data_IF_494245939226
#
_entry.id   IF_494245939226
#
_cell.length_a   1.000
_cell.length_b   1.000
_cell.length_c   1.000
_cell.angle_alpha   90.00
_cell.angle_beta   90.00
_cell.angle_gamma   90.00
#
_symmetry.space_group_name_H-M   'P 1'
#
loop_
_entity.id
_entity.type
_entity.pdbx_description
1 polymer ?
#
# COMPACT_ATOMS: atom_id res chain seq x y z
N UNK A 1 -13.34 13.97 4.63
CA UNK A 1 -13.38 12.80 4.19
C UNK A 1 -12.58 12.00 4.38
N UNK A 2 -11.93 11.36 5.16
CA UNK A 2 -10.36 10.43 4.75
C UNK A 2 -10.37 10.45 3.51
N UNK A 3 -11.11 9.34 2.44
CA UNK A 3 -11.08 9.03 1.38
C UNK A 3 -10.92 10.04 0.40
N UNK A 4 -11.04 11.10 0.67
CA UNK A 4 -10.31 12.42 -0.36
C UNK A 4 -9.28 12.46 -0.69
N UNK A 5 -8.11 11.98 0.59
CA UNK A 5 -6.55 12.06 0.21
C UNK A 5 -6.20 11.17 -0.87
N UNK A 6 -6.67 9.33 -0.69
CA UNK A 6 -6.60 8.87 -1.24
C UNK A 6 -7.13 8.71 -2.86
N UNK A 7 -8.17 9.53 -2.48
CA UNK A 7 -8.90 9.67 -3.90
C UNK A 7 -8.12 10.09 -5.10
N UNK A 8 -7.57 11.67 -4.85
CA UNK A 8 -6.62 12.55 -5.21
C UNK A 8 -5.99 11.68 -5.42
N UNK A 9 -4.68 11.19 -4.77
CA UNK A 9 -3.51 10.25 -5.05
C UNK A 9 -4.21 9.22 -6.43
N UNK A 10 -5.23 8.84 -5.94
CA UNK A 10 -5.21 7.66 -6.98
C UNK A 10 -5.84 8.33 -8.34
N UNK A 11 -6.60 9.42 -8.21
CA UNK A 11 -6.86 10.23 -9.44
C UNK A 11 -5.50 10.25 -10.63
N UNK A 12 -4.55 10.70 -9.69
CA UNK A 12 -3.22 10.90 -10.22
C UNK A 12 -2.39 10.01 -10.52
N UNK A 13 -2.44 8.79 -10.61
CA UNK A 13 -2.29 7.28 -10.50
C UNK A 13 -2.50 6.51 -11.32
N UNK A 14 -3.97 6.20 -11.31
CA UNK A 14 -4.67 5.27 -11.97
C UNK A 14 -4.68 5.36 -13.49
N UNK A 15 -4.89 6.99 -13.85
CA UNK A 15 -4.86 6.95 -15.69
C UNK A 15 -3.63 6.62 -16.45
N UNK A 16 -2.10 6.68 -15.32
CA UNK A 16 -1.10 6.39 -15.95
C UNK A 16 -0.89 5.08 -16.00
N UNK A 17 -1.20 4.14 -15.59
CA UNK A 17 -1.15 3.05 -15.39
C UNK A 17 -0.82 2.09 -16.73
N UNK A 18 -1.89 2.46 -17.78
CA UNK A 18 -2.12 2.04 -18.94
C UNK A 18 -0.96 3.04 -20.15
N UNK A 19 -0.60 3.54 -20.04
CA UNK A 19 0.70 4.37 -20.82
C UNK A 19 1.78 4.72 -20.10
N UNK A 20 2.20 4.44 -18.56
CA UNK A 20 3.32 4.77 -17.92
C UNK A 20 3.24 4.05 -16.58
N UNK A 21 2.91 3.01 -16.75
CA UNK A 21 2.77 2.20 -15.27
C UNK A 21 4.25 2.21 -15.17
N UNK A 22 5.29 2.30 -15.32
CA UNK A 22 6.88 2.67 -14.45
C UNK A 22 6.32 3.96 -13.64
N UNK A 23 5.71 5.08 -14.25
CA UNK A 23 5.92 6.35 -13.49
C UNK A 23 4.34 6.06 -12.57
N UNK A 24 3.88 5.44 -12.69
CA UNK A 24 2.21 5.31 -12.04
C UNK A 24 3.27 4.58 -10.79
N UNK A 25 3.50 3.88 -10.81
CA UNK A 25 4.29 2.72 -10.26
C UNK A 25 5.42 3.61 -9.06
N UNK A 26 6.41 5.10 -9.52
CA UNK A 26 7.09 5.63 -8.60
C UNK A 26 6.44 6.56 -7.87
N UNK A 27 4.84 6.74 -8.70
CA UNK A 27 4.10 8.07 -8.02
C UNK A 27 3.22 7.35 -6.98
N UNK A 28 3.01 5.89 -7.24
CA UNK A 28 2.50 5.67 -6.14
C UNK A 28 3.28 5.80 -4.68
N UNK A 29 4.46 5.04 -5.20
CA UNK A 29 5.54 4.90 -3.98
C UNK A 29 5.81 6.49 -2.81
N UNK A 30 6.02 7.73 -3.81
CA UNK A 30 5.87 8.12 -3.53
C UNK A 30 4.88 9.14 -2.56
N UNK A 31 3.82 8.87 -3.24
CA UNK A 31 2.66 9.28 -2.44
C UNK A 31 2.30 8.83 -1.26
N UNK A 32 2.66 7.30 -1.18
CA UNK A 32 2.45 6.41 -0.05
C UNK A 32 3.74 6.60 1.09
N UNK A 33 4.57 6.93 0.65
CA UNK A 33 5.77 7.20 1.76
C UNK A 33 5.69 9.06 2.75
N UNK A 34 4.75 9.51 1.70
CA UNK A 34 4.81 10.59 2.10
C UNK A 34 3.70 10.36 2.91
N UNK A 35 2.61 9.62 3.13
CA UNK A 35 1.22 9.18 3.86
C UNK A 35 1.63 8.52 5.23
N UNK A 36 3.06 7.93 4.85
CA UNK A 36 3.03 6.95 6.20
C UNK A 36 4.17 8.09 6.78
N UNK A 37 4.61 9.10 6.33
CA UNK A 37 5.35 10.17 7.30
C UNK A 37 4.39 10.97 8.08
N UNK A 38 3.20 11.04 7.57
CA UNK A 38 2.01 11.96 8.79
C UNK A 38 1.00 10.80 8.92
N UNK A 39 1.87 9.77 9.05
CA UNK A 39 0.73 8.55 10.13
C UNK A 39 -0.68 8.38 9.44
N UNK A 40 -0.30 8.48 8.19
CA UNK A 40 -2.19 8.68 7.39
C UNK A 40 -1.82 7.08 6.79
N UNK A 41 -1.74 6.02 7.88
CA UNK A 41 -1.72 4.60 7.19
C UNK A 41 -2.49 4.05 6.33
N UNK A 42 -3.95 4.42 6.88
CA UNK A 42 -4.99 3.90 6.11
C UNK A 42 -5.22 4.46 4.29
N UNK A 43 -4.60 5.67 4.60
CA UNK A 43 -4.40 6.74 3.14
C UNK A 43 -3.52 5.53 2.44
N UNK A 44 -2.23 5.43 2.90
CA UNK A 44 -1.04 5.02 2.43
C UNK A 44 -1.60 3.38 1.73
N UNK A 45 -2.15 2.82 2.74
CA UNK A 45 -2.93 1.38 2.41
C UNK A 45 -3.83 1.18 1.12
N UNK A 46 -4.55 2.29 1.06
CA UNK A 46 -5.78 2.40 0.09
C UNK A 46 -4.61 2.97 -1.36
N UNK A 47 -3.95 3.80 -1.05
CA UNK A 47 -3.46 4.32 -2.72
C UNK A 47 -2.34 3.12 -3.09
N UNK A 48 -1.90 2.17 -1.99
CA UNK A 48 -0.66 1.25 -2.22
C UNK A 48 -2.07 0.01 -3.04
N UNK A 49 -2.90 -0.67 -2.56
CA UNK A 49 -3.71 -1.44 -2.79
C UNK A 49 -4.07 -1.38 -4.22
N UNK A 50 -4.88 -0.10 -3.89
CA UNK A 50 -5.80 0.00 -5.38
C UNK A 50 -4.59 0.01 -6.75
N UNK A 51 -3.82 0.64 -6.88
CA UNK A 51 -2.40 0.92 -7.75
C UNK A 51 -1.95 -0.38 -7.75
N UNK A 52 -1.59 -1.62 -6.77
CA UNK A 52 -0.94 -2.67 -6.95
C UNK A 52 -1.65 -3.88 -7.98
N UNK A 53 -2.96 -3.20 -7.57
CA UNK A 53 -4.32 -4.22 -8.26
C UNK A 53 -4.63 -4.01 -9.69
N UNK A 54 -4.20 -2.41 -9.93
CA UNK A 54 -4.24 -2.18 -11.20
C UNK A 54 -3.43 -2.19 -12.18
N UNK A 55 -2.26 -2.20 -11.35
CA UNK A 55 -1.31 -2.51 -12.27
C UNK A 55 -0.83 -4.27 -12.69
N UNK A 56 -1.08 -4.90 -11.73
CA UNK A 56 -1.71 -6.27 -12.12
C UNK A 56 -2.59 -6.60 -13.31
N UNK A 57 -3.51 -5.92 -13.23
CA UNK A 57 -4.74 -5.89 -14.23
C UNK A 57 -3.76 -5.77 -15.32
N UNK A 58 -2.92 -4.39 -15.44
CA UNK A 58 -2.74 -4.38 -16.79
C UNK A 58 -1.42 -4.39 -17.14
N UNK A 59 -1.39 -6.13 -16.52
CA UNK A 59 0.07 -6.92 -17.13
C UNK A 59 1.18 -6.44 -16.37
N UNK A 60 1.49 -5.71 -15.41
CA UNK A 60 2.63 -5.28 -15.00
C UNK A 60 3.05 -5.87 -13.56
N UNK A 61 2.86 -7.29 -13.44
CA UNK A 61 3.17 -7.76 -12.01
C UNK A 61 4.43 -7.52 -10.96
N UNK A 62 5.44 -6.87 -11.81
CA UNK A 62 6.47 -6.37 -10.98
C UNK A 62 6.66 -5.54 -10.48
N UNK A 63 5.87 -4.41 -11.02
CA UNK A 63 5.53 -3.13 -10.26
C UNK A 63 4.66 -3.38 -8.89
N UNK A 64 3.28 -3.97 -9.52
CA UNK A 64 2.46 -4.41 -8.53
C UNK A 64 3.03 -5.36 -6.98
N UNK A 65 3.70 -6.13 -7.58
CA UNK A 65 4.62 -6.92 -6.34
C UNK A 65 5.30 -5.79 -5.55
N UNK A 66 6.01 -5.18 -6.04
CA UNK A 66 6.77 -4.23 -5.13
C UNK A 66 6.05 -3.30 -4.76
N UNK A 67 4.93 -2.66 -5.33
CA UNK A 67 3.79 -1.98 -4.47
C UNK A 67 3.53 -2.86 -3.20
N UNK A 68 3.02 -3.93 -3.37
CA UNK A 68 2.55 -5.20 -2.47
C UNK A 68 3.52 -5.11 -1.08
N UNK A 69 4.44 -5.61 -1.43
CA UNK A 69 5.31 -5.37 -0.63
C UNK A 69 5.71 -4.43 -0.07
N UNK A 70 6.06 -3.11 -0.33
CA UNK A 70 5.29 -1.78 0.49
C UNK A 70 4.33 -1.80 1.53
N UNK A 71 3.15 -2.38 1.11
CA UNK A 71 1.95 -2.45 1.57
C UNK A 71 2.25 -3.42 2.70
N UNK A 72 2.99 -4.50 2.69
CA UNK A 72 2.68 -5.22 4.17
C UNK A 72 3.89 -4.22 4.67
N UNK A 73 4.57 -3.86 4.46
CA UNK A 73 5.25 -2.64 4.94
C UNK A 73 4.60 -1.90 5.65
N UNK A 74 3.70 -1.10 5.54
CA UNK A 74 3.19 -0.14 5.96
C UNK A 74 1.83 -1.05 6.91
N UNK A 75 1.55 -1.86 6.40
CA UNK A 75 0.74 -2.83 7.50
C UNK A 75 1.07 -3.06 8.69
N UNK A 76 2.47 -3.31 8.86
CA UNK A 76 3.48 -3.83 9.67
C UNK A 76 3.52 -2.84 10.46
N UNK A 77 3.81 -1.31 10.11
CA UNK A 77 3.97 0.03 10.56
C UNK A 77 2.63 0.00 11.50
N UNK A 78 1.53 -0.06 10.93
CA UNK A 78 0.02 0.55 11.99
C UNK A 78 -0.04 -1.07 12.46
N UNK A 79 0.58 -1.84 12.56
CA UNK A 79 0.21 -3.06 13.33
C UNK A 79 1.03 -2.23 14.64
N UNK A 80 2.09 -1.88 14.41
CA UNK A 80 2.41 -1.45 16.04
C UNK A 80 2.17 -0.51 16.41
N UNK A 81 1.43 -0.07 16.17
CA UNK A 81 0.59 1.56 16.99
C UNK A 81 -0.52 1.17 17.04
N UNK A 82 -1.14 0.62 16.59
CA UNK A 82 -2.73 -0.05 16.69
C UNK A 82 -3.05 -0.48 18.41
N UNK A 83 -2.69 -1.77 18.15
CA UNK A 83 -2.66 -2.43 19.41
C UNK A 83 -2.59 -3.62 19.19
N UNK A 84 -2.11 -4.44 20.81
CA UNK A 84 -1.50 -5.50 21.28
C UNK A 84 -2.08 -6.97 20.50
N UNK A 85 -3.87 -6.65 20.22
CA UNK A 85 -4.58 -7.29 20.09
C UNK A 85 -4.42 -7.72 18.75
N UNK A 86 -4.48 -6.57 18.08
CA UNK A 86 -4.11 -7.12 16.83
C UNK A 86 -3.00 -7.36 16.43
N UNK A 87 -2.02 -6.83 16.83
CA UNK A 87 -0.62 -7.56 16.44
C UNK A 87 -0.43 -8.96 16.92
N UNK A 88 -1.77 -9.53 17.95
CA UNK A 88 -1.34 -10.64 18.48
C UNK A 88 -2.09 -11.81 17.78
N UNK A 89 -3.20 -10.93 16.99
CA UNK A 89 -3.64 -12.23 15.83
C UNK A 89 -3.06 -12.42 14.70
N UNK A 90 -2.62 -11.15 14.19
CA UNK A 90 -1.79 -11.34 12.91
C UNK A 90 -0.56 -11.96 13.22
N UNK A 91 0.06 -12.33 14.36
CA UNK A 91 1.15 -12.73 14.76
C UNK A 91 0.87 -13.76 14.65
N UNK A 92 -0.27 -14.71 15.07
CA UNK A 92 -0.28 -15.83 15.15
C UNK A 92 -0.62 -16.27 13.90
N UNK A 93 -0.81 -15.40 12.87
CA UNK A 93 -1.30 -16.26 11.27
C UNK A 93 0.35 -15.92 10.83
N UNK A 94 0.95 -15.02 11.30
CA UNK A 94 2.30 -15.18 10.19
C UNK A 94 3.34 -16.54 11.32
N UNK A 95 3.30 -16.50 12.67
CA UNK A 95 3.81 -16.89 12.75
C UNK A 95 4.34 -18.83 12.74
N UNK A 96 3.07 -18.90 12.43
CA UNK A 96 2.72 -20.09 11.72
C UNK A 96 3.98 -20.32 10.56
N UNK A 97 4.03 -19.26 9.88
CA UNK A 97 5.04 -19.11 8.91
C UNK A 97 6.39 -18.60 9.06
N UNK A 98 6.73 -17.30 10.33
CA UNK A 98 7.76 -17.14 10.14
C UNK A 98 8.18 -17.25 11.78
N UNK A 99 7.39 -17.86 12.37
CA UNK A 99 7.92 -17.97 13.88
C UNK A 99 8.12 -16.68 14.51
N UNK A 100 7.14 -15.91 14.58
CA UNK A 100 7.62 -14.64 15.14
C UNK A 100 6.99 -14.91 16.49
#
# INVERSE_FOLDING_TARGET
>A
MAATSSTRALNAILPQIPTAPYEAHQKARTFAARYVKSHQYDTAIDVLFQSARELFKNGQPGSGSDLTGFLLDVYEAKGETVSEESKGEYCLTFKSLHDC
#
